data_IF_949579628501
#
_entry.id   IF_949579628501
#
_cell.length_a   1.000
_cell.length_b   1.000
_cell.length_c   1.000
_cell.angle_alpha   90.00
_cell.angle_beta   90.00
_cell.angle_gamma   90.00
#
_symmetry.space_group_name_H-M   'P 1'
#
loop_
_entity.id
_entity.type
_entity.pdbx_description
1 polymer ?
#
# COMPACT_ATOMS: atom_id res chain seq x y z
N UNK A 1 11.52 -7.14 -8.17
CA UNK A 1 10.23 -7.14 -8.47
C UNK A 1 9.30 -7.95 -6.94
N UNK A 2 7.77 -7.37 -7.61
CA UNK A 2 7.00 -7.98 -6.12
C UNK A 2 5.98 -9.14 -6.81
N UNK A 3 6.02 -10.17 -5.83
CA UNK A 3 4.95 -11.01 -6.39
C UNK A 3 3.11 -11.00 -6.94
N UNK A 4 2.83 -9.96 -6.53
CA UNK A 4 1.52 -9.68 -7.03
C UNK A 4 1.65 -8.10 -7.25
N UNK A 5 1.08 -7.87 -8.62
CA UNK A 5 1.67 -6.80 -8.92
C UNK A 5 1.64 -6.40 -10.95
N UNK A 6 2.10 -5.37 -11.32
CA UNK A 6 2.11 -4.65 -12.19
C UNK A 6 1.98 -5.48 -14.11
N UNK A 7 3.20 -6.82 -13.07
CA UNK A 7 3.50 -7.58 -14.41
C UNK A 7 2.02 -8.62 -14.61
N UNK A 8 1.74 -8.72 -13.95
CA UNK A 8 0.31 -9.67 -13.89
C UNK A 8 -1.20 -9.34 -14.58
N UNK A 9 -1.37 -9.61 -15.43
CA UNK A 9 -2.59 -9.07 -16.87
C UNK A 9 -3.81 -8.93 -15.81
N UNK A 10 -4.38 -10.07 -15.05
CA UNK A 10 -5.78 -9.86 -14.25
C UNK A 10 -5.37 -8.49 -12.85
N UNK A 11 -3.93 -8.56 -12.51
CA UNK A 11 -3.78 -7.07 -11.73
C UNK A 11 -4.09 -6.23 -12.06
N UNK A 12 -3.95 -5.61 -13.71
CA UNK A 12 -4.09 -4.35 -14.28
C UNK A 12 -5.24 -3.76 -14.59
N UNK A 13 -6.20 -5.36 -14.58
CA UNK A 13 -7.43 -5.09 -14.82
C UNK A 13 -8.15 -4.44 -14.00
N UNK A 14 -7.45 -4.71 -12.29
CA UNK A 14 -8.26 -4.27 -11.06
C UNK A 14 -8.24 -3.55 -10.78
N UNK A 15 -7.01 -2.85 -11.56
CA UNK A 15 -5.94 -1.38 -10.69
C UNK A 15 -6.57 -0.54 -11.78
N UNK A 16 -7.50 -0.84 -13.22
CA UNK A 16 -8.24 -0.20 -13.94
C UNK A 16 -9.57 0.53 -13.10
N UNK A 17 -9.98 -0.60 -12.47
CA UNK A 17 -11.40 -0.43 -11.47
C UNK A 17 -11.11 -0.04 -10.50
N UNK A 18 -10.39 -0.04 -9.52
CA UNK A 18 -10.38 0.12 -8.28
C UNK A 18 -9.12 0.77 -8.11
N UNK A 19 -9.07 2.01 -6.88
CA UNK A 19 -8.36 2.94 -6.48
C UNK A 19 -7.54 1.99 -5.31
N UNK A 20 -6.21 2.19 -5.16
CA UNK A 20 -5.41 1.97 -4.25
C UNK A 20 -5.69 1.49 -3.21
N UNK A 21 -6.57 2.08 -2.64
CA UNK A 21 -6.85 1.84 -1.42
C UNK A 21 -8.16 1.11 -0.96
N UNK A 22 -8.89 1.20 -2.28
CA UNK A 22 -10.41 0.21 -2.14
C UNK A 22 -9.52 -1.14 -2.18
N UNK A 23 -8.33 -1.72 -3.04
CA UNK A 23 -7.76 -3.02 -2.92
C UNK A 23 -7.17 -3.21 -1.45
N UNK A 24 -6.94 -2.18 -1.26
CA UNK A 24 -6.17 -3.25 -0.20
C UNK A 24 -7.16 -3.06 0.83
N UNK A 25 -8.46 -2.67 0.82
CA UNK A 25 -9.50 -2.82 2.00
C UNK A 25 -10.41 -3.37 1.81
N UNK A 26 -10.95 -3.78 0.54
CA UNK A 26 -11.64 -4.53 0.21
C UNK A 26 -11.13 -6.00 0.28
N UNK A 27 -11.44 -6.74 1.50
CA UNK A 27 -11.14 -8.05 1.70
C UNK A 27 -10.96 -9.45 0.80
N UNK A 28 -11.85 -9.29 -0.13
CA UNK A 28 -12.21 -9.80 -1.60
C UNK A 28 -11.49 -9.79 -2.80
N UNK A 29 -10.95 -8.17 -3.20
CA UNK A 29 -10.36 -7.97 -4.22
C UNK A 29 -8.78 -8.03 -3.29
N UNK A 30 -8.26 -8.08 -1.85
CA UNK A 30 -6.93 -8.85 -1.34
C UNK A 30 -6.55 -10.30 -1.86
N UNK A 31 -7.98 -10.95 -1.40
CA UNK A 31 -7.99 -12.36 -2.00
C UNK A 31 -7.57 -12.38 -3.47
N UNK A 32 -7.89 -11.81 -3.98
CA UNK A 32 -7.69 -12.43 -5.23
C UNK A 32 -6.51 -11.83 -5.74
N UNK A 33 -5.78 -10.71 -5.67
CA UNK A 33 -4.70 -10.41 -5.60
C UNK A 33 -3.54 -11.10 -4.89
N UNK A 34 -4.06 -11.47 -3.58
CA UNK A 34 -2.67 -11.80 -2.62
C UNK A 34 -2.53 -13.76 -3.43
N UNK A 35 -3.39 -14.01 -4.19
CA UNK A 35 -3.54 -15.64 -4.70
C UNK A 35 -3.05 -15.30 -6.08
N UNK A 36 -3.18 -14.32 -7.13
CA UNK A 36 -2.52 -14.35 -8.29
C UNK A 36 -1.62 -15.20 -8.95
N UNK A 37 -0.64 -14.68 -7.94
CA UNK A 37 0.61 -15.30 -8.28
C UNK A 37 0.97 -16.76 -8.43
N UNK A 38 0.44 -17.68 -7.06
CA UNK A 38 0.31 -18.94 -7.10
C UNK A 38 -0.43 -19.40 -8.15
N UNK A 39 -1.73 -19.28 -8.88
CA UNK A 39 -2.05 -19.72 -9.99
C UNK A 39 -1.36 -19.08 -11.26
N UNK A 40 -0.98 -17.43 -11.59
CA UNK A 40 -0.20 -17.27 -12.45
C UNK A 40 1.48 -17.85 -13.08
N UNK A 41 2.35 -17.98 -11.85
CA UNK A 41 3.48 -17.92 -11.84
C UNK A 41 3.90 -19.31 -11.32
N UNK A 42 2.96 -19.82 -10.17
CA UNK A 42 3.20 -21.14 -9.25
C UNK A 42 4.52 -20.95 -8.23
N UNK A 43 4.14 -19.88 -7.98
CA UNK A 43 4.98 -19.40 -6.29
C UNK A 43 4.44 -20.61 -5.35
N UNK A 44 5.35 -21.07 -4.48
CA UNK A 44 4.92 -22.01 -3.35
C UNK A 44 4.33 -21.30 -1.85
N UNK A 45 4.39 -19.78 -2.22
CA UNK A 45 3.90 -19.20 -1.30
C UNK A 45 3.23 -17.44 -1.43
N UNK A 46 2.11 -17.35 -1.10
CA UNK A 46 1.43 -15.81 -1.00
C UNK A 46 2.27 -15.01 0.28
N UNK A 47 2.20 -13.99 -0.56
CA UNK A 47 2.02 -12.88 0.52
C UNK A 47 1.21 -11.64 0.37
N UNK A 48 0.75 -11.40 1.68
CA UNK A 48 -0.94 -10.49 2.09
C UNK A 48 -0.62 -9.49 1.14
N UNK A 49 -1.53 -9.09 0.06
CA UNK A 49 -1.78 -7.98 -0.64
C UNK A 49 -2.11 -6.60 0.30
N UNK A 50 -1.24 -6.02 0.59
CA UNK A 50 -1.51 -4.74 1.49
C UNK A 50 -0.66 -3.42 1.27
N UNK A 51 -0.32 -2.26 2.33
CA UNK A 51 0.53 -1.62 2.33
C UNK A 51 0.86 -1.47 3.53
N UNK A 52 2.43 -1.05 3.74
CA UNK A 52 2.66 -0.46 4.91
C UNK A 52 1.70 0.48 5.61
N UNK A 53 1.56 1.50 4.62
CA UNK A 53 0.94 3.04 4.83
C UNK A 53 -0.19 2.53 5.94
N UNK A 54 -1.25 1.78 5.35
CA UNK A 54 -1.96 1.50 5.71
C UNK A 54 -2.11 1.72 7.61
N UNK A 55 -0.95 1.34 8.28
CA UNK A 55 -0.98 2.04 9.79
C UNK A 55 -1.00 3.15 9.83
N UNK A 56 -0.29 4.06 9.68
CA UNK A 56 -0.50 5.63 9.41
C UNK A 56 -1.73 6.23 9.27
N UNK A 57 -2.61 5.69 7.98
CA UNK A 57 -3.99 5.75 7.41
C UNK A 57 -4.67 5.50 9.15
N UNK A 58 -4.82 4.26 9.83
CA UNK A 58 -5.19 4.39 11.05
C UNK A 58 -5.28 4.61 12.10
N UNK A 59 -3.80 5.38 11.76
CA UNK A 59 -3.49 6.25 13.28
C UNK A 59 -3.85 7.82 13.09
N UNK A 60 -5.18 7.94 11.39
CA UNK A 60 -5.44 9.19 11.46
C UNK A 60 -4.65 10.15 10.12
N UNK A 61 -3.77 9.23 9.65
CA UNK A 61 -2.35 10.24 8.73
C UNK A 61 -3.39 10.05 7.48
N UNK A 62 -3.50 11.61 6.90
CA UNK A 62 -3.37 11.23 5.53
C UNK A 62 -2.39 10.45 4.59
N UNK A 63 -2.58 10.14 3.63
CA UNK A 63 -1.39 9.71 2.33
C UNK A 63 -2.07 10.03 1.54
N UNK A 64 -1.38 10.07 0.62
CA UNK A 64 -1.68 10.81 -1.00
C UNK A 64 -0.85 9.92 -1.97
N UNK A 65 -1.60 9.68 -2.75
CA UNK A 65 -0.79 8.36 -3.79
C UNK A 65 -0.84 8.99 -5.15
N UNK A 66 0.71 9.71 -5.29
CA UNK A 66 1.01 10.35 -6.44
C UNK A 66 1.38 9.77 -7.36
N UNK A 67 0.77 9.52 -8.30
CA UNK A 67 1.51 8.97 -10.23
C UNK A 67 2.87 9.44 -10.06
N UNK A 68 3.76 8.30 -10.24
CA UNK A 68 4.97 8.35 -10.86
C UNK A 68 5.93 8.73 -9.95
N UNK A 69 5.67 9.33 -8.67
CA UNK A 69 6.31 9.49 -7.47
C UNK A 69 6.31 8.52 -6.65
N UNK A 70 5.05 7.99 -6.23
CA UNK A 70 4.87 7.23 -4.87
C UNK A 70 4.03 7.67 -3.92
N UNK A 71 4.10 7.56 -2.50
CA UNK A 71 2.96 7.89 -1.88
C UNK A 71 3.31 8.79 -0.68
N UNK A 72 2.79 9.77 -0.53
CA UNK A 72 3.27 11.40 0.41
C UNK A 72 2.59 11.41 1.52
N UNK A 73 3.22 11.79 2.83
CA UNK A 73 2.60 11.99 3.52
C UNK A 73 3.16 13.64 3.89
N UNK A 74 1.65 14.42 3.88
CA UNK A 74 1.79 15.96 3.59
C UNK A 74 2.22 16.37 5.20
N UNK A 75 1.62 15.60 5.71
CA UNK A 75 1.91 16.08 7.53
C UNK A 75 2.95 14.40 8.14
N UNK A 76 4.34 14.65 8.30
CA UNK A 76 5.07 13.54 8.85
C UNK A 76 5.25 13.86 10.29
N UNK A 77 5.49 12.52 11.46
CA UNK A 77 5.78 12.85 12.72
C UNK A 77 6.93 13.36 12.95
N UNK A 78 6.51 14.39 13.61
CA UNK A 78 7.67 15.85 14.41
C UNK A 78 8.18 14.68 15.51
N UNK A 79 9.58 15.07 16.00
CA UNK A 79 9.85 14.64 17.32
C UNK A 79 9.20 16.08 17.61
N UNK A 80 8.43 15.55 19.20
CA UNK A 80 8.55 16.22 20.18
C UNK A 80 9.33 16.74 21.01
N UNK A 81 9.71 18.30 20.02
CA UNK A 81 11.18 19.00 21.52
C UNK A 81 10.34 19.46 21.96
N UNK A 82 10.86 18.97 23.25
CA UNK A 82 10.51 19.57 24.98
C UNK A 82 10.66 20.88 24.79
N UNK A 83 9.68 21.71 24.87
CA UNK A 83 9.79 22.85 24.82
C UNK A 83 10.34 23.67 25.55
N UNK A 84 11.80 23.66 25.48
CA UNK A 84 12.76 24.62 26.52
C UNK A 84 14.64 24.36 26.39
N UNK A 85 14.63 22.93 25.13
CA UNK A 85 16.00 23.28 24.90
C UNK A 85 16.55 23.92 23.66
N UNK A 86 17.42 25.17 24.37
CA UNK A 86 17.86 26.00 23.04
C UNK A 86 18.63 25.35 21.58
N UNK A 87 19.05 24.42 21.33
CA UNK A 87 19.73 23.85 20.16
C UNK A 87 19.00 22.48 19.92
N UNK A 88 18.06 22.35 19.71
CA UNK A 88 16.98 21.58 18.43
C UNK A 88 16.39 22.37 17.42
#
# INVERSE_FOLDING_TARGET
>A
MRQAGRFLPDYRVLREKYTFFERCETPHLVSEITTMPIWQVGSDAAILFSDILVVPVAMGYHVDMVPGVGPRLPKTVKICRCRGHPNA
#
